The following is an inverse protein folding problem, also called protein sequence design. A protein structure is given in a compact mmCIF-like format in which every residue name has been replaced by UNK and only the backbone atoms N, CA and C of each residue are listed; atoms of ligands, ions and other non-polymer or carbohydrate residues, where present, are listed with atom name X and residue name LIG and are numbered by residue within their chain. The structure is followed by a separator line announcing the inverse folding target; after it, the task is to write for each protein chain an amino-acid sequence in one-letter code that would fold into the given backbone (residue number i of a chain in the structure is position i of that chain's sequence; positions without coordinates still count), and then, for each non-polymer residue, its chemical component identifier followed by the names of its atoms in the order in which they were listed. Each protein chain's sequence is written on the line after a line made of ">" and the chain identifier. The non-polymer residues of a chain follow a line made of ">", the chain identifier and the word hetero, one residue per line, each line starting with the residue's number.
data_IF_680642133186
#
_entry.id   IF_680642133186
#
_cell.length_a   1.000
_cell.length_b   1.000
_cell.length_c   1.000
_cell.angle_alpha   90.00
_cell.angle_beta   90.00
_cell.angle_gamma   90.00
#
_symmetry.space_group_name_H-M   'P 1'
#
loop_
_entity.id
_entity.type
_entity.pdbx_description
1 polymer ?
#
# COMPACT_ATOMS: atom_id res chain seq x y z
N UNK A 1 18.63 -4.43 -17.53
CA UNK A 1 19.11 -4.59 -16.07
C UNK A 1 17.61 -5.20 -15.31
N UNK A 2 16.60 -4.09 -15.01
CA UNK A 2 15.71 -4.84 -13.92
C UNK A 2 15.09 -6.34 -13.49
N UNK A 3 15.14 -6.90 -15.50
CA UNK A 3 14.81 -8.12 -15.72
C UNK A 3 15.95 -9.26 -14.83
N UNK A 4 17.53 -8.80 -15.38
CA UNK A 4 18.71 -9.50 -14.38
C UNK A 4 18.60 -9.30 -13.00
N UNK A 5 18.21 -8.25 -12.27
CA UNK A 5 18.11 -8.60 -10.75
C UNK A 5 17.26 -9.49 -11.02
N UNK A 6 15.83 -9.44 -11.54
CA UNK A 6 14.68 -9.50 -10.49
C UNK A 6 13.83 -10.97 -11.04
N UNK A 7 14.54 -11.61 -11.91
CA UNK A 7 14.06 -12.75 -12.98
C UNK A 7 15.55 -13.69 -13.10
N UNK A 8 16.53 -13.45 -13.80
CA UNK A 8 17.71 -13.75 -13.94
C UNK A 8 18.28 -14.23 -12.49
N UNK A 9 18.75 -13.24 -11.94
CA UNK A 9 19.54 -13.61 -10.71
C UNK A 9 18.89 -13.01 -9.64
N UNK A 10 17.07 -13.49 -9.68
CA UNK A 10 16.75 -13.11 -8.67
C UNK A 10 16.89 -13.60 -7.23
N UNK A 11 17.19 -14.78 -6.82
CA UNK A 11 18.05 -15.35 -5.95
C UNK A 11 19.11 -14.67 -4.97
N UNK A 12 20.34 -14.19 -5.76
CA UNK A 12 21.47 -13.43 -5.76
C UNK A 12 20.71 -11.91 -5.30
N UNK A 13 19.65 -11.55 -5.60
CA UNK A 13 19.26 -9.95 -5.27
C UNK A 13 17.81 -10.46 -4.37
N UNK A 14 17.64 -11.45 -4.14
CA UNK A 14 16.90 -11.65 -3.01
C UNK A 14 16.65 -10.98 -1.31
N UNK A 15 18.16 -10.79 -0.77
CA UNK A 15 17.85 -10.48 0.15
C UNK A 15 18.13 -8.93 0.32
N UNK A 16 17.63 -8.47 1.58
CA UNK A 16 17.09 -6.96 2.18
C UNK A 16 18.43 -6.22 2.89
N UNK A 17 18.78 -4.98 2.55
CA UNK A 17 19.67 -4.43 3.43
C UNK A 17 19.38 -4.46 4.89
N UNK A 18 20.55 -3.95 5.39
CA UNK A 18 19.93 -3.92 6.83
C UNK A 18 20.12 -2.22 7.03
N UNK A 19 19.23 -1.70 7.54
CA UNK A 19 18.28 -0.09 7.75
C UNK A 19 18.01 -0.13 9.05
N UNK A 20 18.13 1.05 9.55
CA UNK A 20 18.34 1.54 11.00
C UNK A 20 16.37 1.20 11.36
N UNK A 21 15.75 2.00 10.67
CA UNK A 21 14.64 2.10 10.58
C UNK A 21 13.60 0.71 10.46
N UNK A 22 14.13 -0.11 9.65
CA UNK A 22 13.74 -1.80 9.08
C UNK A 22 14.10 -2.54 10.78
N UNK A 23 14.92 -2.37 11.21
CA UNK A 23 15.41 -2.84 12.41
C UNK A 23 14.77 -2.59 13.62
N UNK A 24 14.35 -1.24 14.05
CA UNK A 24 13.79 -0.41 14.76
C UNK A 24 11.80 -1.01 14.59
N UNK A 25 11.73 -0.58 13.35
CA UNK A 25 9.92 -0.54 13.23
C UNK A 25 9.68 -1.87 12.85
N UNK A 26 10.27 -3.06 12.28
CA UNK A 26 9.69 -4.19 12.05
C UNK A 26 10.69 -5.61 12.99
N UNK A 27 10.87 -5.39 14.59
CA UNK A 27 11.05 -6.19 15.29
C UNK A 27 12.44 -6.48 15.02
N UNK A 28 13.41 -5.98 14.59
CA UNK A 28 14.75 -6.88 13.91
C UNK A 28 14.60 -7.65 12.64
N UNK A 29 13.84 -6.54 12.07
CA UNK A 29 13.61 -7.46 10.21
C UNK A 29 13.03 -8.76 10.30
N UNK A 30 12.04 -8.79 11.04
CA UNK A 30 11.36 -10.14 11.17
C UNK A 30 9.76 -10.17 10.32
N UNK A 31 9.30 -9.01 9.65
CA UNK A 31 8.23 -8.72 8.66
C UNK A 31 8.78 -9.22 7.47
N UNK A 32 7.63 -9.54 6.34
CA UNK A 32 7.76 -9.88 4.94
C UNK A 32 8.02 -8.91 3.89
N UNK A 33 8.85 -7.70 4.92
CA UNK A 33 9.02 -6.67 3.41
C UNK A 33 10.64 -6.73 3.46
N UNK A 34 11.30 -6.79 5.20
CA UNK A 34 12.54 -6.53 5.16
C UNK A 34 13.26 -7.74 5.65
N UNK A 35 12.36 -8.64 6.35
CA UNK A 35 13.43 -10.07 6.57
C UNK A 35 14.50 -10.29 5.61
N UNK A 36 15.17 -11.14 6.08
CA UNK A 36 16.34 -11.77 5.20
C UNK A 36 15.75 -13.04 4.35
N UNK A 37 16.50 -13.24 3.24
CA UNK A 37 15.38 -14.26 2.52
C UNK A 37 16.42 -15.83 2.75
N UNK A 38 15.35 -16.65 3.22
CA UNK A 38 15.17 -17.58 3.75
C UNK A 38 14.10 -18.10 4.31
N UNK A 39 14.07 -19.72 4.84
CA UNK A 39 13.20 -20.26 5.23
C UNK A 39 12.11 -19.86 6.32
N UNK A 40 12.54 -19.06 7.14
CA UNK A 40 11.04 -17.91 7.97
C UNK A 40 11.01 -17.40 7.00
N UNK A 41 11.37 -16.84 6.43
CA UNK A 41 10.91 -15.69 5.20
C UNK A 41 9.89 -16.04 4.33
N UNK A 42 10.38 -17.35 3.22
CA UNK A 42 9.44 -18.02 2.80
C UNK A 42 8.21 -18.57 3.49
N UNK A 43 8.22 -18.90 4.82
CA UNK A 43 6.96 -19.85 5.57
C UNK A 43 6.35 -18.28 5.96
N UNK A 44 6.58 -17.18 6.28
CA UNK A 44 5.92 -16.14 6.75
C UNK A 44 5.50 -15.18 5.75
N UNK A 45 6.21 -15.41 4.15
CA UNK A 45 5.74 -14.80 3.04
C UNK A 45 4.31 -15.67 2.22
N UNK A 46 4.31 -17.06 2.32
CA UNK A 46 3.30 -18.38 2.29
C UNK A 46 2.18 -18.04 2.75
N UNK A 47 2.52 -17.56 4.40
CA UNK A 47 1.09 -17.16 5.30
C UNK A 47 0.65 -16.00 5.04
N UNK A 48 1.42 -14.95 4.38
CA UNK A 48 0.79 -13.85 4.46
C UNK A 48 -0.20 -13.73 3.27
N UNK A 49 0.01 -14.48 2.23
CA UNK A 49 -0.32 -14.66 0.91
C UNK A 49 -1.47 -15.75 0.63
N UNK A 50 -1.40 -16.61 1.61
CA UNK A 50 -2.72 -17.22 1.49
C UNK A 50 -3.79 -17.40 2.51
N UNK A 51 -3.20 -17.20 3.24
CA UNK A 51 -4.46 -16.32 4.54
C UNK A 51 -4.53 -15.12 4.99
N UNK A 52 -3.90 -14.38 4.39
CA UNK A 52 -3.94 -12.94 4.49
C UNK A 52 -4.39 -12.12 3.35
N UNK A 53 -3.81 -12.71 2.15
CA UNK A 53 -3.58 -11.35 1.43
C UNK A 53 -4.45 -11.98 -0.31
N UNK A 54 -4.73 -13.31 0.02
CA UNK A 54 -5.55 -13.99 -1.27
C UNK A 54 -6.25 -13.58 -1.68
N UNK A 55 -6.95 -13.22 -3.04
CA UNK A 55 -8.41 -12.88 -3.42
C UNK A 55 -9.20 -13.10 -3.20
N UNK A 56 -9.75 -14.64 -2.27
CA UNK A 56 -10.55 -15.08 -1.56
C UNK A 56 -10.74 -14.09 0.06
N UNK A 57 -9.67 -14.18 0.89
CA UNK A 57 -9.74 -13.41 1.95
C UNK A 57 -9.49 -12.10 1.62
N UNK A 58 -9.26 -10.88 0.52
CA UNK A 58 -9.56 -9.74 0.35
C UNK A 58 -10.71 -9.24 -0.36
N UNK A 59 -11.28 -10.67 -0.76
CA UNK A 59 -13.11 -10.84 -1.13
C UNK A 59 -14.23 -10.17 0.29
N UNK A 60 -13.27 -11.36 0.95
CA UNK A 60 -14.18 -11.30 2.64
C UNK A 60 -14.67 -10.53 3.47
N UNK A 61 -13.69 -9.17 3.29
CA UNK A 61 -13.44 -7.75 3.85
C UNK A 61 -13.84 -6.74 2.76
N UNK A 62 -14.99 -6.88 1.82
CA UNK A 62 -15.56 -6.30 0.82
C UNK A 62 -16.86 -5.47 1.81
N UNK A 63 -17.64 -5.93 2.62
CA UNK A 63 -18.57 -5.23 3.49
C UNK A 63 -17.40 -3.98 4.26
N UNK A 64 -16.56 -4.16 4.82
CA UNK A 64 -15.66 -3.21 5.37
C UNK A 64 -15.21 -2.00 4.08
N UNK A 65 -15.33 -2.34 3.19
CA UNK A 65 -15.00 -1.61 2.36
C UNK A 65 -15.88 -0.52 1.50
N UNK A 66 -17.38 -1.40 1.35
CA UNK A 66 -18.65 -0.93 1.30
C UNK A 66 -18.89 0.41 2.24
N UNK A 67 -18.77 -0.33 3.52
CA UNK A 67 -18.78 0.48 4.90
C UNK A 67 -18.12 1.63 4.96
N UNK A 68 -16.52 1.54 4.53
CA UNK A 68 -15.66 3.19 4.61
C UNK A 68 -16.12 3.78 3.36
N UNK A 69 -16.22 3.43 2.29
CA UNK A 69 -16.50 4.34 0.97
C UNK A 69 -18.06 5.18 1.30
N UNK A 70 -18.95 4.45 1.86
CA UNK A 70 -19.91 4.87 2.10
C UNK A 70 -19.83 6.32 3.05
N UNK A 71 -18.52 5.86 4.09
CA UNK A 71 -18.56 7.38 5.04
C UNK A 71 -17.87 8.36 4.54
N UNK A 72 -16.48 7.85 3.44
CA UNK A 72 -16.00 8.90 2.65
C UNK A 72 -16.98 9.90 1.95
N UNK A 73 -17.80 8.86 1.18
CA UNK A 73 -19.08 9.84 0.21
C UNK A 73 -19.69 10.65 1.07
N UNK A 74 -20.44 10.46 2.29
CA UNK A 74 -20.97 10.81 3.00
C UNK A 74 -20.26 12.82 3.82
N UNK A 75 -19.04 12.12 3.81
CA UNK A 75 -18.18 13.00 4.99
C UNK A 75 -17.85 14.03 3.69
N UNK A 76 -17.61 13.83 2.28
CA UNK A 76 -17.65 14.94 1.41
C UNK A 76 -18.91 15.37 0.69
N UNK A 77 -20.11 14.59 0.94
CA UNK A 77 -21.21 15.26 1.15
C UNK A 77 -22.16 16.55 2.22
N UNK A 78 -21.50 16.37 3.04
CA UNK A 78 -21.63 16.84 4.39
C UNK A 78 -20.60 18.31 4.64
N UNK A 79 -19.40 18.13 3.96
CA UNK A 79 -17.99 19.25 3.50
C UNK A 79 -19.31 20.52 2.91
N UNK A 80 -19.07 21.68 3.75
CA UNK A 80 -19.23 22.88 2.59
C UNK A 80 -17.72 23.31 1.75
N UNK A 81 -18.22 23.47 0.94
CA UNK A 81 -16.90 23.89 -0.16
C UNK A 81 -15.62 23.39 -0.43
N UNK A 82 -14.41 23.91 0.13
CA UNK A 82 -12.92 23.14 -0.44
C UNK A 82 -12.81 21.76 0.99
N UNK A 83 -12.41 20.69 0.11
CA UNK A 83 -11.63 19.95 0.38
C UNK A 83 -10.64 19.01 0.58
N UNK A 84 -9.83 19.23 1.68
CA UNK A 84 -8.98 18.24 1.89
C UNK A 84 -9.05 16.66 1.21
N UNK A 85 -8.90 16.97 0.33
CA UNK A 85 -9.07 15.46 -0.67
C UNK A 85 -8.18 14.16 0.20
N UNK A 86 -6.31 14.26 -0.28
CA UNK A 86 -5.61 13.62 0.56
C UNK A 86 -5.95 13.51 1.38
N UNK A 87 -6.16 14.11 3.22
CA UNK A 87 -6.34 13.75 4.30
C UNK A 87 -7.64 13.04 3.93
N UNK A 88 -8.63 13.17 3.49
CA UNK A 88 -10.46 12.29 3.39
C UNK A 88 -9.65 11.02 3.00
N UNK A 89 -8.64 11.26 1.93
CA UNK A 89 -8.55 9.40 1.16
C UNK A 89 -7.26 8.95 1.89
N UNK A 90 -6.62 9.27 2.35
CA UNK A 90 -5.93 8.61 3.55
C UNK A 90 -6.36 8.09 4.76
N UNK A 91 -7.73 8.89 5.27
CA UNK A 91 -8.37 8.57 6.65
C UNK A 91 -9.09 7.60 6.17
N UNK A 92 -9.67 7.34 5.34
CA UNK A 92 -10.46 6.15 4.81
C UNK A 92 -9.73 5.12 4.30
N UNK A 93 -9.16 4.78 3.84
CA UNK A 93 -7.95 4.25 3.20
C UNK A 93 -7.34 2.87 4.56
N UNK A 94 -7.22 4.13 5.43
CA UNK A 94 -6.46 3.96 6.89
C UNK A 94 -7.43 3.32 7.48
N UNK A 95 -9.04 3.58 7.25
CA UNK A 95 -10.10 2.69 8.24
C UNK A 95 -10.11 1.41 7.63
N UNK A 96 -10.03 1.15 6.07
CA UNK A 96 -10.41 0.23 5.53
C UNK A 96 -9.19 -0.72 5.88
N UNK A 97 -7.77 -0.64 6.03
CA UNK A 97 -6.95 -1.65 6.70
C UNK A 97 -6.65 -1.39 7.98
N UNK A 98 -6.89 -0.66 9.20
CA UNK A 98 -7.42 -0.97 10.55
C UNK A 98 -8.12 -1.80 10.74
N UNK A 99 -9.69 -1.38 9.81
CA UNK A 99 -11.04 -2.56 10.54
C UNK A 99 -10.44 -3.77 9.76
N UNK A 100 -9.62 -4.20 8.64
CA UNK A 100 -9.57 -5.70 8.00
C UNK A 100 -8.03 -5.93 8.77
N UNK A 101 -7.56 -5.79 9.53
CA UNK A 101 -6.53 -6.30 10.30
C UNK A 101 -6.40 -6.28 11.76
N UNK A 102 -7.66 -5.38 11.95
CA UNK A 102 -7.95 -5.28 13.67
C UNK A 102 -9.11 -5.67 13.98
N UNK A 103 -10.49 -5.93 13.48
CA UNK A 103 -11.58 -5.74 13.37
C UNK A 103 -12.07 -3.87 13.76
N UNK A 104 -13.43 -4.53 14.17
CA UNK A 104 -14.31 -3.13 14.66
C UNK A 104 -13.62 -2.83 16.04
N UNK A 105 -13.05 -3.44 16.91
CA UNK A 105 -12.61 -3.12 18.31
C UNK A 105 -11.88 -2.42 18.44
N UNK A 106 -10.97 -1.58 17.65
CA UNK A 106 -9.47 -0.77 18.00
C UNK A 106 -9.79 0.10 18.67
N UNK A 107 -9.87 0.38 19.59
CA UNK A 107 -10.54 1.82 20.16
C UNK A 107 -9.14 2.66 19.68
N UNK A 108 -7.90 2.21 19.83
CA UNK A 108 -6.76 2.81 19.63
C UNK A 108 -6.50 3.33 17.94
N UNK A 109 -6.87 2.95 17.19
CA UNK A 109 -6.29 3.34 16.08
C UNK A 109 -6.67 4.61 15.23
N UNK A 110 -7.06 5.85 16.30
CA UNK A 110 -6.53 7.44 16.04
C UNK A 110 -5.90 7.64 16.16
N UNK A 111 -5.27 6.71 17.69
CA UNK A 111 -3.38 7.23 18.28
C UNK A 111 -2.57 6.34 17.38
N UNK A 112 -3.04 5.10 16.62
CA UNK A 112 -1.58 3.96 15.91
C UNK A 112 -1.60 4.97 14.40
N UNK A 113 -2.75 5.06 13.87
CA UNK A 113 -2.67 5.93 12.45
C UNK A 113 -1.58 6.81 12.32
N UNK A 114 -1.36 8.28 13.15
CA UNK A 114 -0.49 9.21 12.85
C UNK A 114 0.67 8.38 13.11
N UNK A 115 1.07 7.85 14.29
CA UNK A 115 2.15 6.80 14.87
C UNK A 115 2.81 5.86 14.03
N UNK A 116 2.09 5.24 12.97
CA UNK A 116 2.25 4.29 11.98
C UNK A 116 2.81 5.15 10.86
N UNK A 117 2.27 6.72 10.30
CA UNK A 117 2.35 7.39 9.49
C UNK A 117 3.97 8.05 9.71
N UNK A 118 4.09 8.26 10.87
CA UNK A 118 5.77 8.60 11.35
C UNK A 118 6.45 7.99 10.99
N UNK A 119 6.36 6.68 11.73
CA UNK A 119 7.12 5.69 10.99
C UNK A 119 7.38 5.44 9.99
N UNK A 120 6.66 5.06 9.05
CA UNK A 120 7.12 4.92 7.80
C UNK A 120 7.83 5.69 6.77
N UNK A 121 7.29 7.54 6.93
CA UNK A 121 7.94 8.65 6.75
C UNK A 121 9.64 8.19 7.18
N UNK A 122 9.62 7.80 8.57
CA UNK A 122 11.33 7.65 8.71
C UNK A 122 12.22 6.54 8.55
N UNK A 123 11.43 6.05 7.74
CA UNK A 123 11.69 4.73 6.91
C UNK A 123 12.39 4.78 5.69
N UNK A 124 12.46 6.00 5.21
CA UNK A 124 12.68 6.42 3.68
C UNK A 124 14.21 5.81 3.53
N UNK A 125 15.25 4.91 4.27
CA UNK A 125 16.19 4.67 3.96
C UNK A 125 17.85 5.24 3.31
N UNK A 126 17.88 6.45 3.35
CA UNK A 126 18.50 7.52 3.47
C UNK A 126 19.33 8.20 4.05
N UNK A 127 19.44 7.53 5.42
CA UNK A 127 19.79 8.40 6.65
C UNK A 127 21.39 7.96 6.34
N UNK A 128 22.11 8.88 6.85
CA UNK A 128 24.11 9.23 7.06
C UNK A 128 24.53 7.47 7.48
N UNK A 129 23.66 6.97 8.74
CA UNK A 129 23.52 5.76 9.28
C UNK A 129 23.14 4.75 8.50
N UNK A 130 22.38 4.47 7.15
CA UNK A 130 22.26 3.66 6.60
C UNK A 130 23.50 3.55 5.23
N UNK A 131 23.68 5.04 4.90
CA UNK A 131 24.69 4.66 3.94
C UNK A 131 25.94 4.73 4.66
N UNK A 132 26.21 4.35 5.63
CA UNK A 132 27.39 4.61 6.07
C UNK A 132 27.39 3.27 7.73
N UNK A 133 26.82 2.63 7.20
CA UNK A 133 26.40 1.16 8.61
C UNK A 133 27.50 0.87 9.49
N UNK A 134 28.99 0.68 8.63
CA UNK A 134 29.85 0.52 9.70
C UNK A 134 30.27 2.01 10.61
N UNK A 135 29.98 3.03 10.10
CA UNK A 135 30.90 4.09 11.22
C UNK A 135 29.92 4.19 12.58
N UNK A 136 30.54 3.78 14.02
CA UNK A 136 29.72 3.31 15.08
C UNK A 136 29.88 5.38 15.35
N UNK A 137 30.53 6.04 14.90
CA UNK A 137 30.38 7.51 15.86
C UNK A 137 29.35 7.82 14.82
N UNK A 138 28.70 7.61 13.67
CA UNK A 138 27.51 8.16 12.81
C UNK A 138 26.21 7.34 13.90
N UNK A 139 26.19 6.03 14.13
CA UNK A 139 25.66 5.21 14.99
C UNK A 139 24.70 5.97 15.78
N UNK A 140 26.09 6.50 16.46
CA UNK A 140 26.20 7.32 18.09
C UNK A 140 25.33 8.58 17.74
N UNK A 141 25.63 9.69 16.96
CA UNK A 141 24.97 10.60 17.40
C UNK A 141 23.86 10.84 16.42
N UNK A 142 23.23 9.63 15.94
CA UNK A 142 21.68 9.50 14.96
C UNK A 142 20.44 9.61 15.89
N UNK A 143 20.08 10.81 15.51
CA UNK A 143 18.81 11.10 16.30
C UNK A 143 17.16 10.53 15.86
N UNK A 144 17.79 9.96 14.87
CA UNK A 144 16.66 9.18 13.84
C UNK A 144 16.43 8.07 14.61
N UNK A 145 17.61 7.55 15.02
CA UNK A 145 17.32 5.73 15.99
C UNK A 145 16.66 6.16 16.88
N UNK A 146 17.57 7.39 18.03
CA UNK A 146 16.46 7.71 19.16
C UNK A 146 14.70 8.16 18.67
N UNK A 147 14.57 9.09 17.53
CA UNK A 147 13.00 9.00 17.36
C UNK A 147 12.35 7.84 16.81
N UNK A 148 12.66 7.08 16.17
CA UNK A 148 12.16 5.26 15.47
C UNK A 148 11.98 4.70 17.09
N UNK A 149 13.02 4.59 17.94
CA UNK A 149 12.59 3.39 19.27
C UNK A 149 11.51 4.17 19.56
N UNK A 150 11.80 5.72 19.96
CA UNK A 150 10.07 6.53 21.06
C UNK A 150 9.02 6.13 19.91
N UNK A 151 8.87 6.18 18.80
CA UNK A 151 7.52 6.03 18.09
C UNK A 151 7.31 4.65 18.11
N UNK A 152 8.31 3.73 18.02
CA UNK A 152 8.03 2.12 18.03
C UNK A 152 7.17 1.78 18.86
N UNK A 153 8.18 2.27 20.43
CA UNK A 153 7.72 2.00 21.91
C UNK A 153 6.08 2.57 21.77
N UNK A 154 5.68 3.86 21.61
CA UNK A 154 4.25 3.68 21.23
C UNK A 154 3.30 2.55 20.59
N UNK A 155 4.03 2.52 19.42
CA UNK A 155 3.07 1.39 18.32
C UNK A 155 2.98 0.18 18.98
N UNK A 156 4.10 -0.23 19.38
CA UNK A 156 4.40 -1.42 20.07
C UNK A 156 3.40 -1.82 21.48
N UNK A 157 2.95 -0.95 22.31
CA UNK A 157 2.15 -0.56 23.44
C UNK A 157 0.59 -0.62 22.62
N UNK A 158 0.10 0.00 21.81
CA UNK A 158 -0.88 -0.25 21.26
C UNK A 158 -1.49 -1.61 20.20
N UNK A 159 -0.15 -1.53 19.95
CA UNK A 159 -0.38 -3.17 19.12
C UNK A 159 -0.17 -4.28 20.39
N UNK A 160 0.48 -4.55 21.53
CA UNK A 160 0.25 -4.99 22.57
C UNK A 160 -0.94 -5.44 23.22
N UNK A 161 -1.36 -4.20 23.26
CA UNK A 161 -3.19 -3.94 23.47
C UNK A 161 -4.43 -4.88 22.92
N UNK A 162 -4.11 -4.42 21.34
CA UNK A 162 -5.21 -4.94 20.61
C UNK A 162 -4.97 -6.78 20.77
N UNK A 163 -3.55 -7.05 20.75
CA UNK A 163 -2.85 -8.59 20.60
C UNK A 163 -4.27 -9.68 22.06
N UNK A 164 -3.69 -8.68 23.22
CA UNK A 164 -4.36 -9.46 24.45
C UNK A 164 -5.61 -8.86 24.30
N UNK A 165 -6.75 -7.59 23.39
CA UNK A 165 -7.93 -8.10 23.57
C UNK A 165 -8.81 -8.79 22.55
N UNK A 166 -7.97 -9.40 21.52
CA UNK A 166 -8.37 -10.74 20.85
C UNK A 166 -8.23 -11.73 21.78
N UNK A 167 -6.91 -12.09 22.62
CA UNK A 167 -6.85 -13.67 23.15
C UNK A 167 -7.96 -13.58 24.27
N UNK A 168 -8.04 -12.48 24.67
CA UNK A 168 -9.35 -12.05 25.50
C UNK A 168 -10.71 -12.75 25.32
N UNK A 169 -11.02 -11.87 23.86
CA UNK A 169 -11.98 -12.22 23.17
C UNK A 169 -12.48 -13.74 22.68
N UNK A 170 -11.48 -14.47 22.07
CA UNK A 170 -11.07 -15.88 22.12
C UNK A 170 -11.30 -16.36 22.81
N UNK A 171 -10.92 -16.63 24.38
CA UNK A 171 -11.42 -17.35 25.45
C UNK A 171 -12.70 -17.43 25.84
N UNK A 172 -13.85 -16.08 25.88
CA UNK A 172 -14.94 -15.67 25.90
C UNK A 172 -15.95 -16.85 25.36
N UNK A 173 -15.78 -16.72 23.98
CA UNK A 173 -16.69 -17.42 22.73
C UNK A 173 -16.69 -18.60 22.63
N UNK A 174 -15.48 -19.03 23.07
CA UNK A 174 -15.25 -20.71 23.39
C UNK A 174 -16.45 -20.94 24.43
N UNK A 175 -16.19 -20.32 25.77
CA UNK A 175 -16.89 -20.89 26.71
C UNK A 175 -18.22 -20.34 27.17
N UNK A 176 -19.02 -19.29 25.97
CA UNK A 176 -20.08 -19.11 25.31
C UNK A 176 -21.24 -19.71 24.18
N UNK A 177 -20.63 -20.73 23.57
CA UNK A 177 -20.81 -21.08 22.29
C UNK A 177 -22.12 -22.16 22.47
N UNK A 178 -23.39 -21.14 22.92
CA UNK A 178 -25.25 -20.92 22.73
C UNK A 178 -24.93 -21.28 21.21
N UNK A 179 -26.18 -22.01 20.87
CA UNK A 179 -26.41 -22.43 19.89
C UNK A 179 -26.73 -21.07 18.71
N UNK A 180 -26.48 -19.89 18.70
CA UNK A 180 -27.37 -19.22 17.99
C UNK A 180 -26.28 -17.70 17.44
N UNK A 181 -25.40 -17.77 17.57
CA UNK A 181 -24.36 -16.67 16.91
C UNK A 181 -23.78 -17.17 15.79
N UNK A 182 -23.99 -16.37 14.89
CA UNK A 182 -23.31 -15.94 13.40
C UNK A 182 -21.70 -15.86 13.67
N UNK A 183 -20.79 -17.34 12.74
CA UNK A 183 -19.77 -17.52 13.53
C UNK A 183 -18.89 -15.26 12.93
N UNK A 184 -18.44 -14.99 13.91
CA UNK A 184 -17.57 -13.49 13.28
C UNK A 184 -16.60 -14.15 12.60
N UNK A 185 -16.18 -13.56 11.80
CA UNK A 185 -15.37 -12.98 10.77
C UNK A 185 -14.52 -12.68 11.11
N UNK A 186 -13.19 -13.57 10.73
CA UNK A 186 -11.77 -13.56 11.62
C UNK A 186 -11.15 -12.27 10.77
N UNK A 187 -10.77 -11.83 11.65
CA UNK A 187 -9.89 -10.30 11.13
C UNK A 187 -8.14 -11.13 11.26
N UNK A 188 -7.26 -9.88 10.57
CA UNK A 188 -5.92 -10.67 10.32
C UNK A 188 -5.34 -10.96 11.64
N UNK A 189 -5.56 -9.87 13.11
CA UNK A 189 -4.95 -10.61 14.09
C UNK A 189 -5.31 -12.01 14.82
N UNK A 190 -6.49 -11.98 14.50
CA UNK A 190 -7.30 -13.64 14.73
C UNK A 190 -6.48 -14.88 13.87
N UNK A 191 -6.33 -14.53 12.95
CA UNK A 191 -5.53 -15.62 11.84
C UNK A 191 -4.12 -15.80 12.34
N UNK A 192 -3.30 -14.65 12.74
CA UNK A 192 -2.32 -14.99 13.37
C UNK A 192 -1.85 -15.89 14.41
N UNK A 193 -3.17 -15.31 15.60
CA UNK A 193 -3.22 -15.82 16.85
C UNK A 193 -3.26 -17.83 16.53
N UNK A 194 -4.27 -17.44 15.83
CA UNK A 194 -5.01 -18.94 15.57
C UNK A 194 -3.64 -19.93 14.87
N UNK A 195 -2.56 -19.12 13.73
CA UNK A 195 -1.28 -20.02 13.43
C UNK A 195 -0.81 -20.03 14.17
N UNK A 196 -0.26 -19.13 15.18
CA UNK A 196 0.43 -19.19 16.55
C UNK A 196 -0.34 -20.18 17.64
N UNK A 197 -1.21 -20.26 17.75
CA UNK A 197 -1.34 -21.50 19.08
C UNK A 197 -1.45 -22.81 17.94
N UNK A 198 -1.85 -23.22 16.79
CA UNK A 198 -2.10 -24.27 16.13
C UNK A 198 -0.76 -25.12 15.89
N UNK A 199 0.63 -24.59 16.10
CA UNK A 199 1.47 -25.67 16.14
C UNK A 199 2.07 -26.10 15.21
N UNK A 200 1.54 -25.50 13.67
CA UNK A 200 1.57 -27.11 12.58
C UNK A 200 3.05 -26.04 11.54
N UNK A 201 3.37 -24.90 12.12
CA UNK A 201 4.10 -24.42 11.26
C UNK A 201 6.03 -24.40 12.04
N UNK A 202 6.37 -25.13 10.59
CA UNK A 202 7.94 -24.91 11.25
C UNK A 202 9.02 -24.06 11.55
N UNK A 203 8.40 -22.56 11.91
CA UNK A 203 9.15 -21.93 12.43
C UNK A 203 8.19 -21.40 13.22
N UNK A 204 7.77 -21.31 14.48
CA UNK A 204 7.16 -20.67 15.87
C UNK A 204 6.87 -19.35 15.24
N UNK A 205 5.88 -18.50 15.25
CA UNK A 205 5.54 -17.15 15.02
C UNK A 205 5.29 -16.41 16.94
N UNK A 206 6.10 -15.80 17.10
CA UNK A 206 6.29 -14.48 18.20
C UNK A 206 5.36 -13.77 18.30
N UNK A 207 4.75 -13.25 18.82
CA UNK A 207 4.28 -12.14 19.29
C UNK A 207 4.62 -10.81 18.05
N UNK A 208 5.95 -10.71 18.21
CA UNK A 208 6.42 -9.71 17.64
C UNK A 208 6.82 -9.81 16.10
N UNK A 209 6.31 -11.17 16.16
CA UNK A 209 6.14 -11.38 14.31
C UNK A 209 5.27 -11.40 13.57
N UNK A 210 4.07 -11.30 14.86
CA UNK A 210 2.68 -11.15 14.15
C UNK A 210 2.22 -9.37 14.31
N UNK A 211 3.13 -8.37 15.18
CA UNK A 211 3.27 -7.40 15.48
C UNK A 211 3.84 -6.77 14.21
N UNK A 212 4.72 -6.99 13.58
CA UNK A 212 5.63 -6.90 12.25
C UNK A 212 5.06 -7.09 11.41
N UNK A 213 3.94 -8.38 10.90
CA UNK A 213 3.38 -8.58 9.91
C UNK A 213 2.08 -7.60 9.97
N UNK A 214 1.15 -7.39 11.10
CA UNK A 214 0.66 -6.33 11.02
C UNK A 214 0.71 -5.23 10.61
N UNK A 215 1.90 -4.61 11.21
CA UNK A 215 2.80 -3.33 10.35
C UNK A 215 3.12 -3.48 9.17
N UNK A 216 3.30 -4.05 8.44
CA UNK A 216 3.95 -4.45 6.97
C UNK A 216 2.56 -4.06 6.21
N UNK A 217 1.24 -4.83 6.70
CA UNK A 217 0.18 -5.03 6.09
C UNK A 217 -0.71 -3.35 5.76
N UNK A 218 -0.67 -2.97 7.14
CA UNK A 218 -1.19 -1.08 7.53
C UNK A 218 -0.66 -0.76 7.04
N UNK A 219 1.01 -0.42 7.04
CA UNK A 219 1.73 0.49 6.15
C UNK A 219 1.74 0.23 4.85
N UNK A 220 2.18 -0.40 4.43
CA UNK A 220 1.95 -1.55 2.61
C UNK A 220 0.38 -0.85 2.45
N UNK A 221 -0.64 -0.96 2.80
CA UNK A 221 -2.25 -0.94 2.30
C UNK A 221 -2.47 0.64 2.07
N UNK A 222 -2.13 0.85 3.36
CA UNK A 222 -2.77 2.58 3.55
C UNK A 222 -2.09 3.52 2.62
N UNK A 223 -0.65 3.45 2.87
CA UNK A 223 -0.05 4.89 2.75
C UNK A 223 0.03 4.36 0.55
N UNK A 224 0.37 3.34 0.25
CA UNK A 224 0.59 3.63 -1.14
C UNK A 224 -0.83 3.19 -1.94
N UNK A 225 -1.83 2.87 -1.17
CA UNK A 225 -3.07 3.09 -1.86
C UNK A 225 -3.96 4.26 -1.99
N UNK A 226 -3.34 5.16 -0.97
CA UNK A 226 -4.09 6.51 -0.95
C UNK A 226 -3.24 7.14 -1.72
N UNK A 227 -1.94 6.95 -2.07
CA UNK A 227 -1.59 7.36 -3.49
C UNK A 227 -1.14 7.33 -4.70
N UNK A 228 -1.52 6.04 -4.67
CA UNK A 228 -2.46 5.80 -6.14
C UNK A 228 -3.73 6.88 -6.01
N UNK A 229 -4.68 6.56 -5.07
CA UNK A 229 -5.86 7.55 -5.22
C UNK A 229 -5.39 9.43 -5.72
N UNK A 230 -4.81 9.62 -4.66
CA UNK A 230 -4.25 10.78 -4.71
C UNK A 230 -3.78 11.33 -6.15
N UNK A 231 -2.69 10.98 -6.83
CA UNK A 231 -2.51 10.74 -7.95
C UNK A 231 -3.20 10.51 -9.47
N UNK A 232 -4.18 9.68 -9.16
CA UNK A 232 -5.01 8.62 -10.09
C UNK A 232 -6.23 10.73 -10.07
N UNK A 233 -6.22 10.53 -9.06
CA UNK A 233 -7.44 12.42 -8.79
C UNK A 233 -7.02 13.52 -9.53
N UNK A 234 -5.28 13.24 -8.87
CA UNK A 234 -4.26 14.73 -9.32
C UNK A 234 -4.69 15.07 -11.05
N UNK A 235 -4.24 13.71 -12.14
CA UNK A 235 -3.81 13.16 -13.25
C UNK A 235 -5.36 13.73 -13.87
N UNK A 236 -6.35 13.11 -13.26
CA UNK A 236 -7.72 13.60 -13.82
C UNK A 236 -8.19 15.10 -13.68
N UNK A 237 -7.63 15.65 -12.45
CA UNK A 237 -8.20 16.67 -12.71
C UNK A 237 -7.22 18.02 -13.35
N UNK A 238 -5.91 17.33 -13.78
CA UNK A 238 -4.71 17.88 -14.56
C UNK A 238 -5.70 17.74 -16.69
N UNK A 239 -6.41 16.51 -16.79
CA UNK A 239 -6.65 16.19 -17.64
C UNK A 239 -8.08 15.93 -18.16
N UNK A 240 -8.86 17.20 -17.77
CA UNK A 240 -9.78 17.00 -17.71
C UNK A 240 -11.31 16.10 -18.99
N UNK A 241 -10.52 15.89 -20.22
CA UNK A 241 -10.99 14.93 -21.05
C UNK A 241 -10.76 13.69 -20.69
N UNK A 242 -9.59 12.83 -19.51
CA UNK A 242 -9.87 11.83 -18.79
C UNK A 242 -10.64 11.76 -18.03
N UNK A 243 -11.36 12.83 -16.97
CA UNK A 243 -12.18 13.12 -15.95
C UNK A 243 -13.06 12.50 -16.58
N UNK A 244 -13.55 13.66 -17.56
CA UNK A 244 -15.13 13.50 -18.45
C UNK A 244 -15.27 11.74 -18.97
N UNK A 245 -14.32 11.35 -19.37
CA UNK A 245 -14.24 9.87 -20.13
C UNK A 245 -14.53 8.50 -18.66
N UNK A 246 -14.01 8.83 -17.88
CA UNK A 246 -13.32 8.36 -16.77
C UNK A 246 -15.34 8.83 -15.79
N UNK A 247 -16.04 9.64 -15.60
CA UNK A 247 -17.10 9.46 -15.02
C UNK A 247 -17.85 9.21 -16.24
N UNK A 248 -18.02 9.60 -17.15
CA UNK A 248 -18.95 9.33 -18.12
C UNK A 248 -19.27 7.46 -18.35
N UNK A 249 -18.25 6.72 -18.15
CA UNK A 249 -17.87 5.63 -18.11
C UNK A 249 -19.04 4.51 -16.89
N UNK A 250 -18.42 4.99 -15.79
CA UNK A 250 -18.89 4.80 -14.14
C UNK A 250 -20.60 5.51 -14.24
N UNK A 251 -20.91 6.46 -14.72
CA UNK A 251 -22.22 6.73 -14.76
C UNK A 251 -23.57 6.34 -15.20
N UNK A 252 -22.88 5.99 -16.57
CA UNK A 252 -23.37 5.20 -18.03
C UNK A 252 -24.27 3.93 -16.82
N UNK A 253 -23.03 3.23 -16.46
CA UNK A 253 -23.28 1.32 -15.78
C UNK A 253 -23.84 1.91 -15.12
N UNK A 254 -24.02 2.86 -13.99
CA UNK A 254 -24.63 2.85 -12.73
C UNK A 254 -25.95 3.88 -13.26
N UNK A 255 -26.70 3.87 -14.28
CA UNK A 255 -27.54 4.81 -13.87
C UNK A 255 -28.84 4.83 -14.32
N UNK A 256 -29.43 5.37 -12.99
CA UNK A 256 -30.60 4.84 -12.37
C UNK A 256 -30.61 4.72 -11.05
N UNK A 257 -29.34 4.27 -10.74
CA UNK A 257 -28.88 3.84 -8.66
C UNK A 257 -28.37 4.57 -8.16
N UNK A 258 -29.22 5.12 -6.88
CA UNK A 258 -28.91 6.00 -6.24
C UNK A 258 -27.87 5.30 -5.14
N UNK A 259 -27.34 3.98 -4.93
CA UNK A 259 -26.30 3.80 -3.88
C UNK A 259 -25.59 3.39 -4.03
N UNK A 260 -24.18 2.52 -3.57
CA UNK A 260 -22.95 2.45 -4.29
C UNK A 260 -22.86 1.51 -5.15
N UNK A 261 -21.75 1.73 -5.89
CA UNK A 261 -21.01 0.96 -6.86
C UNK A 261 -20.72 -0.37 -5.77
N UNK A 262 -20.65 -1.75 -6.06
CA UNK A 262 -20.09 -2.45 -5.49
C UNK A 262 -18.94 -3.07 -5.77
N UNK A 263 -18.52 -3.62 -5.52
CA UNK A 263 -17.01 -4.44 -5.71
C UNK A 263 -17.32 -5.82 -7.05
N UNK A 264 -18.24 -6.12 -6.95
CA UNK A 264 -18.64 -7.10 -8.05
C UNK A 264 -18.73 -6.50 -9.53
N UNK A 265 -19.23 -5.18 -9.46
CA UNK A 265 -19.41 -4.41 -10.83
C UNK A 265 -18.18 -3.61 -11.25
N UNK A 266 -17.04 -3.91 -10.35
CA UNK A 266 -15.84 -3.12 -10.61
C UNK A 266 -15.04 -3.99 -12.16
N UNK A 267 -15.68 -4.55 -12.44
CA UNK A 267 -14.91 -5.55 -13.11
C UNK A 267 -15.09 -5.20 -14.72
N UNK A 268 -16.35 -4.54 -14.74
CA UNK A 268 -17.30 -3.37 -15.79
C UNK A 268 -16.75 -2.39 -16.34
N UNK A 269 -16.07 -1.75 -15.10
CA UNK A 269 -15.53 -0.28 -15.12
C UNK A 269 -13.83 -0.64 -16.23
N UNK A 270 -13.71 -0.54 -17.72
CA UNK A 270 -12.84 -0.74 -18.14
C UNK A 270 -12.02 0.17 -18.34
N UNK A 271 -11.99 1.70 -18.75
CA UNK A 271 -11.65 2.94 -18.94
C UNK A 271 -11.04 3.25 -17.34
N UNK A 272 -11.52 3.16 -16.06
CA UNK A 272 -10.80 3.33 -14.68
C UNK A 272 -10.03 2.38 -14.55
N UNK A 273 -10.24 1.49 -15.14
CA UNK A 273 -8.74 0.28 -14.97
C UNK A 273 -7.58 1.02 -15.41
N UNK A 274 -7.90 1.29 -17.03
CA UNK A 274 -6.60 1.91 -17.64
C UNK A 274 -6.29 3.58 -17.17
N UNK A 275 -6.94 3.95 -15.99
CA UNK A 275 -6.51 5.68 -15.37
C UNK A 275 -5.43 5.12 -14.57
N UNK A 276 -6.03 4.11 -13.48
CA UNK A 276 -5.11 3.35 -12.24
C UNK A 276 -4.06 2.80 -12.97
N UNK A 277 -4.19 2.44 -14.13
CA UNK A 277 -3.03 1.39 -14.58
C UNK A 277 -1.78 2.55 -15.31
N UNK A 278 -2.15 3.48 -15.64
CA UNK A 278 -1.32 5.12 -16.38
C UNK A 278 -1.11 5.71 -14.53
N UNK A 279 -2.12 6.06 -14.11
CA UNK A 279 -1.47 6.67 -13.09
C UNK A 279 -0.23 5.65 -12.07
N UNK A 280 -0.36 4.61 -11.44
CA UNK A 280 0.53 3.79 -11.33
C UNK A 280 2.35 3.86 -12.36
N UNK A 281 1.93 3.50 -13.39
CA UNK A 281 3.03 4.00 -14.72
C UNK A 281 3.95 5.24 -14.18
N UNK A 282 3.17 6.16 -14.26
CA UNK A 282 3.47 7.77 -14.16
C UNK A 282 4.15 7.90 -12.75
N UNK A 283 3.14 7.73 -11.44
CA UNK A 283 3.30 7.79 -10.30
C UNK A 283 3.33 6.40 -9.72
N UNK A 284 4.54 5.52 -9.54
CA UNK A 284 4.78 4.62 -9.25
C UNK A 284 4.62 4.63 -7.56
N UNK A 285 4.35 4.62 -6.41
CA UNK A 285 3.88 4.54 -5.15
C UNK A 285 4.95 4.48 -4.48
N UNK A 286 5.92 3.52 -4.27
CA UNK A 286 7.38 3.16 -4.40
C UNK A 286 8.43 3.42 -5.61
N UNK A 287 8.38 4.66 -5.64
CA UNK A 287 9.79 5.20 -7.22
C UNK A 287 10.97 4.20 -7.64
N UNK A 288 11.28 3.93 -6.26
CA UNK A 288 12.75 3.33 -5.87
C UNK A 288 12.23 1.86 -5.37
N UNK A 289 11.43 1.47 -5.61
CA UNK A 289 10.49 -0.48 -5.01
C UNK A 289 11.72 -0.18 -3.63
N UNK A 290 11.54 -1.56 -3.11
CA UNK A 290 12.04 -1.56 -1.86
C UNK A 290 13.65 -2.30 -1.95
N UNK A 291 14.64 -1.69 -1.45
CA UNK A 291 16.08 -2.18 -1.65
C UNK A 291 16.26 -3.77 -1.67
N UNK A 292 17.46 -3.40 -2.49
CA UNK A 292 17.86 -5.07 -3.01
C UNK A 292 19.24 -5.35 -2.23
N UNK A 293 19.66 -6.37 -1.51
CA UNK A 293 21.01 -6.85 -1.46
C UNK A 293 21.75 -7.85 -1.69
N UNK A 294 23.28 -8.37 -2.77
CA UNK A 294 23.24 -9.04 -3.13
C UNK A 294 23.97 -10.01 -2.47
N UNK A 295 23.75 -10.90 -2.11
CA UNK A 295 23.80 -12.09 -0.94
C UNK A 295 25.18 -13.11 -1.86
N UNK A 296 26.07 -13.22 -2.79
CA UNK A 296 26.57 -13.64 -3.41
C UNK A 296 27.27 -12.98 -4.63
N UNK A 297 28.18 -12.92 -4.55
CA UNK A 297 28.83 -12.01 -5.67
C UNK A 297 28.51 -12.71 -6.74
N UNK A 298 28.38 -11.69 -8.30
CA UNK A 298 27.89 -12.27 -9.49
C UNK A 298 28.21 -11.25 -10.62
N UNK A 299 27.84 -11.45 -11.84
CA UNK A 299 28.08 -10.61 -13.15
C UNK A 299 26.60 -10.20 -13.28
N UNK A 300 26.55 -9.08 -14.00
CA UNK A 300 25.01 -8.67 -14.18
C UNK A 300 25.52 -8.22 -15.53
N UNK A 301 25.24 -7.80 -16.37
CA UNK A 301 25.64 -7.06 -18.14
C UNK A 301 26.74 -6.56 -18.08
N UNK A 302 27.97 -7.71 -17.81
CA UNK A 302 29.02 -7.50 -17.85
C UNK A 302 29.69 -7.08 -16.33
N UNK A 303 29.06 -6.34 -15.54
CA UNK A 303 29.61 -5.56 -14.45
C UNK A 303 29.68 -6.59 -13.18
N UNK A 304 30.83 -6.72 -12.64
CA UNK A 304 30.56 -7.65 -11.70
C UNK A 304 30.16 -6.36 -10.21
N UNK A 305 29.39 -7.78 -9.44
CA UNK A 305 28.26 -6.95 -8.24
C UNK A 305 29.06 -7.70 -7.06
N UNK A 306 29.62 -6.81 -6.28
CA UNK A 306 30.33 -7.45 -5.23
C UNK A 306 29.25 -7.88 -3.90
N UNK A 307 29.53 -9.00 -3.35
CA UNK A 307 28.92 -9.42 -1.89
C UNK A 307 28.07 -8.02 -1.17
N UNK A 308 27.06 -7.97 -0.87
CA UNK A 308 26.37 -6.95 0.35
C UNK A 308 26.03 -5.53 -0.50
N UNK A 309 26.55 -5.83 -1.90
CA UNK A 309 26.09 -4.28 -2.48
C UNK A 309 24.31 -3.86 -2.95
N UNK A 310 24.26 -2.97 -2.25
CA UNK A 310 22.78 -2.76 -2.03
C UNK A 310 22.52 -1.64 -3.45
N UNK A 311 21.45 -2.60 -3.58
CA UNK A 311 20.29 -2.73 -5.26
C UNK A 311 19.25 -2.21 -5.04
N UNK A 312 18.91 -1.07 -6.01
CA UNK A 312 17.70 -0.18 -5.86
C UNK A 312 17.26 0.08 -7.71
N UNK A 313 15.94 -0.59 -7.53
CA UNK A 313 15.37 -0.49 -9.01
C UNK A 313 14.72 0.48 -9.12
N UNK A 314 14.85 1.57 -10.20
CA UNK A 314 14.13 2.84 -10.21
C UNK A 314 12.87 2.49 -10.83
N UNK A 315 11.82 2.64 -11.40
CA UNK A 315 10.50 1.87 -11.15
C UNK A 315 10.23 3.25 -11.94
N UNK A 316 10.10 3.93 -11.23
CA UNK A 316 9.98 6.01 -11.52
C UNK A 316 10.36 6.40 -13.51
N UNK A 317 12.06 5.48 -13.28
CA UNK A 317 12.54 6.01 -15.02
C UNK A 317 11.91 4.78 -16.03
N UNK A 318 11.39 3.50 -15.17
CA UNK A 318 11.22 2.82 -16.37
C UNK A 318 10.14 2.88 -16.75
N UNK A 319 9.15 3.78 -15.75
CA UNK A 319 7.67 3.99 -16.64
C UNK A 319 7.99 5.00 -16.95
N UNK A 320 9.31 5.69 -17.25
CA UNK A 320 9.21 6.98 -18.57
C UNK A 320 10.09 6.66 -19.47
N UNK A 321 10.75 5.31 -19.41
CA UNK A 321 11.51 5.04 -20.60
C UNK A 321 10.98 5.36 -21.97
N UNK A 322 11.13 6.35 -22.44
CA UNK A 322 10.62 6.41 -24.44
C UNK A 322 11.12 5.11 -25.02
N UNK A 323 12.17 4.75 -24.66
CA UNK A 323 12.16 3.04 -25.53
C UNK A 323 10.77 2.41 -25.59
N UNK A 324 10.45 2.15 -24.56
CA UNK A 324 9.30 1.47 -24.24
C UNK A 324 7.93 2.22 -24.30
N UNK A 325 7.63 3.40 -23.55
CA UNK A 325 6.81 4.19 -23.91
C UNK A 325 6.45 5.78 -24.54
N UNK A 326 5.85 5.52 -25.40
CA UNK A 326 5.78 7.05 -26.35
C UNK A 326 5.05 8.09 -25.68
N UNK A 327 5.47 9.28 -26.05
CA UNK A 327 5.27 10.55 -24.92
C UNK A 327 5.21 9.98 -23.85
N UNK A 328 6.40 9.51 -23.31
CA UNK A 328 6.49 8.81 -21.77
C UNK A 328 5.87 9.57 -20.51
N UNK A 329 5.72 10.98 -20.55
CA UNK A 329 5.74 12.17 -19.92
C UNK A 329 4.18 12.30 -19.63
N UNK A 330 3.73 11.68 -20.96
CA UNK A 330 2.29 12.36 -20.87
C UNK A 330 1.00 11.39 -20.13
N UNK A 331 0.33 12.15 -19.27
CA UNK A 331 -0.64 10.64 -18.85
C UNK A 331 -1.64 10.33 -19.92
N UNK A 332 -1.73 9.06 -20.69
CA UNK A 332 -2.41 8.81 -21.92
C UNK A 332 -3.07 7.46 -21.08
N UNK A 333 -4.27 6.98 -20.58
CA UNK A 333 -4.84 5.57 -20.34
C UNK A 333 -4.86 4.91 -21.73
N UNK A 334 -5.23 5.65 -21.96
CA UNK A 334 -5.61 4.86 -23.36
C UNK A 334 -4.51 3.65 -23.96
N UNK A 335 -2.98 3.74 -23.64
CA UNK A 335 -2.01 2.94 -24.07
C UNK A 335 -1.94 1.90 -23.60
N UNK A 336 -2.84 1.36 -22.49
CA UNK A 336 -3.24 0.42 -22.03
C UNK A 336 -4.33 -0.39 -22.45
N UNK A 337 -5.40 0.44 -23.73
CA UNK A 337 -6.14 -0.34 -24.21
C UNK A 337 -5.54 -1.22 -25.27
N UNK A 338 -6.09 -2.27 -25.12
CA UNK A 338 -5.63 -3.24 -25.85
C UNK A 338 -4.59 -4.19 -26.00
N UNK A 339 -3.34 -3.22 -24.65
CA UNK A 339 -2.28 -3.66 -24.66
C UNK A 339 -2.20 -5.15 -23.67
N UNK A 340 -1.19 -6.17 -23.84
CA UNK A 340 -1.20 -7.21 -22.86
C UNK A 340 -0.72 -6.66 -21.80
N UNK A 341 0.14 -5.71 -21.79
CA UNK A 341 0.83 -5.28 -20.93
C UNK A 341 0.16 -5.65 -19.02
N UNK A 342 0.79 -6.40 -18.45
CA UNK A 342 0.21 -6.05 -16.96
C UNK A 342 1.31 -5.81 -15.85
N UNK A 343 0.79 -5.53 -14.65
CA UNK A 343 1.84 -5.22 -13.63
C UNK A 343 1.78 -6.77 -12.61
N UNK A 344 2.03 -7.77 -13.46
CA UNK A 344 2.03 -8.88 -12.74
C UNK A 344 3.68 -9.36 -12.53
N UNK A 345 4.40 -8.23 -13.16
CA UNK A 345 5.95 -9.01 -12.73
C UNK A 345 6.45 -9.24 -13.94
N UNK A 346 5.60 -9.46 -15.06
CA UNK A 346 6.57 -10.23 -16.39
C UNK A 346 6.92 -9.24 -17.16
N UNK A 347 6.35 -8.39 -17.33
CA UNK A 347 6.39 -6.95 -17.86
C UNK A 347 7.30 -5.89 -17.07
N UNK A 348 8.67 -6.13 -17.88
CA UNK A 348 9.59 -4.88 -16.97
C UNK A 348 9.42 -3.64 -17.23
N UNK A 349 9.09 -3.26 -18.43
CA UNK A 349 8.90 -1.95 -18.85
C UNK A 349 7.45 -0.98 -17.39
N UNK A 350 6.73 -2.25 -17.24
CA UNK A 350 5.57 -1.66 -15.84
C UNK A 350 5.79 -2.83 -14.99
N UNK A 351 6.67 -2.14 -13.80
CA UNK A 351 6.46 -2.75 -12.63
C UNK A 351 6.35 -2.14 -11.25
N UNK A 352 4.84 -1.56 -11.08
CA UNK A 352 4.97 -0.48 -9.89
C UNK A 352 4.74 -1.84 -8.40
N UNK A 353 4.79 -2.96 -8.71
CA UNK A 353 4.60 -3.62 -7.36
C UNK A 353 6.00 -4.64 -7.01
N UNK A 354 6.78 -4.12 -8.00
CA UNK A 354 8.38 -5.43 -8.56
C UNK A 354 8.15 -6.43 -9.19
N UNK A 355 8.87 -7.27 -8.89
CA UNK A 355 8.74 -8.15 -9.54
C UNK A 355 9.36 -9.48 -8.85
N UNK A 356 9.53 -11.03 -9.51
CA UNK A 356 10.39 -12.00 -8.62
C UNK A 356 9.74 -12.24 -7.37
N UNK A 357 11.03 -12.95 -6.46
CA UNK A 357 10.49 -13.84 -5.22
C UNK A 357 9.95 -12.68 -3.93
N UNK A 358 10.46 -10.96 -4.15
CA UNK A 358 9.70 -10.06 -3.52
C UNK A 358 8.87 -8.93 -3.81
N UNK A 359 8.35 -9.75 -5.18
CA UNK A 359 6.85 -8.52 -5.64
C UNK A 359 6.17 -8.90 -4.62
N UNK A 360 5.19 -7.61 -5.24
CA UNK A 360 4.54 -7.73 -3.62
C UNK A 360 3.22 -8.15 -3.44
N UNK A 361 2.78 -8.88 -1.99
CA UNK A 361 2.34 -9.55 -2.06
C UNK A 361 0.57 -8.81 -2.03
N UNK A 362 0.12 -7.69 -1.75
CA UNK A 362 -0.70 -7.31 -1.70
C UNK A 362 -1.38 -6.65 -2.59
N UNK A 363 -1.17 -7.51 -3.47
CA UNK A 363 -1.87 -6.07 -4.76
C UNK A 363 -2.81 -6.26 -5.01
N UNK A 364 -3.84 -7.77 -4.58
CA UNK A 364 -5.48 -7.82 -4.70
C UNK A 364 -5.52 -7.30 -3.67
N UNK A 365 -5.33 -6.96 -2.49
CA UNK A 365 -6.01 -5.78 -1.32
C UNK A 365 -6.16 -4.33 -1.99
N UNK A 366 -4.66 -4.04 -2.66
CA UNK A 366 -4.14 -2.61 -2.79
C UNK A 366 -5.31 -2.23 -3.89
N UNK A 367 -5.49 -2.83 -5.22
CA UNK A 367 -5.94 -2.59 -6.19
C UNK A 367 -7.38 -2.66 -5.94
N UNK A 368 -7.96 -3.63 -5.00
CA UNK A 368 -9.40 -3.52 -4.85
C UNK A 368 -9.70 -2.00 -3.56
N UNK A 369 -8.67 -1.54 -2.77
CA UNK A 369 -8.84 -0.16 -2.03
C UNK A 369 -8.80 0.77 -2.44
N UNK A 370 -7.75 0.76 -4.09
CA UNK A 370 -8.29 2.45 -5.00
C UNK A 370 -9.65 2.14 -5.94
N UNK A 371 -9.82 1.06 -6.49
CA UNK A 371 -10.61 0.97 -7.59
C UNK A 371 -12.45 1.46 -7.13
N UNK A 372 -12.42 0.49 -6.04
CA UNK A 372 -14.26 0.73 -5.52
C UNK A 372 -13.91 2.52 -4.82
N UNK A 373 -13.14 2.80 -3.95
CA UNK A 373 -13.46 4.01 -3.28
C UNK A 373 -13.69 5.45 -4.84
N UNK A 374 -12.29 4.96 -5.66
CA UNK A 374 -12.16 5.84 -6.69
C UNK A 374 -13.44 5.79 -7.95
N UNK A 375 -13.75 4.57 -8.21
CA UNK A 375 -15.08 4.79 -8.92
C UNK A 375 -16.57 5.32 -8.23
N UNK A 376 -17.11 5.24 -6.64
CA UNK A 376 -18.20 5.79 -6.18
C UNK A 376 -17.58 7.43 -6.16
N UNK A 377 -16.43 8.01 -5.68
CA UNK A 377 -16.16 9.50 -6.05
C UNK A 377 -16.63 9.89 -7.22
N UNK A 378 -16.11 9.33 -7.74
CA UNK A 378 -16.48 9.74 -9.95
C UNK A 378 -17.30 9.61 -9.91
N UNK A 379 -18.78 8.87 -9.30
CA UNK A 379 -20.04 8.46 -9.52
C UNK A 379 -20.83 9.62 -8.79
N UNK A 380 -20.62 10.02 -7.73
CA UNK A 380 -20.86 10.55 -7.25
C UNK A 380 -21.36 12.31 -6.72
N UNK A 381 -20.02 12.36 -7.74
CA UNK A 381 -19.17 13.94 -7.60
C UNK A 381 -19.07 14.33 -8.93
N UNK A 382 -19.46 15.91 -9.14
CA UNK A 382 -18.76 16.62 -10.23
C UNK A 382 -17.14 17.11 -9.40
N UNK A 383 -15.93 17.22 -9.98
CA UNK A 383 -14.90 17.77 -9.19
C UNK A 383 -14.49 19.01 -9.87
N UNK A 384 -13.90 20.11 -9.16
CA UNK A 384 -13.50 21.37 -9.38
C UNK A 384 -12.64 21.64 -8.73
N UNK A 385 -11.52 22.51 -9.41
CA UNK A 385 -9.92 23.11 -8.70
C UNK A 385 -10.91 24.35 -8.25
N UNK A 386 -9.51 24.37 -6.71
CA UNK A 386 -10.44 25.33 -5.85
C UNK A 386 -10.38 27.00 -6.76
N UNK A 387 -11.20 27.87 -5.85
CA UNK A 387 -10.72 29.29 -6.80
C UNK A 387 -10.32 29.57 -8.27
N UNK A 388 -11.02 29.22 -8.94
CA UNK A 388 -10.93 28.71 -10.77
C UNK A 388 -9.66 28.69 -11.13
N UNK A 389 -9.11 27.89 -10.17
CA UNK A 389 -7.47 27.55 -10.81
C UNK A 389 -7.56 26.60 -12.08
N UNK A 390 -6.87 26.83 -12.92
CA UNK A 390 -6.72 26.49 -14.02
C UNK A 390 -5.87 24.92 -14.37
N UNK A 391 -6.30 24.07 -14.51
CA UNK A 391 -5.20 22.35 -14.85
C UNK A 391 -3.64 22.79 -15.02
N UNK A 392 -3.80 23.54 -15.82
CA UNK A 392 -1.92 23.92 -15.80
C UNK A 392 -0.97 24.59 -14.85
N UNK A 393 -2.16 25.08 -13.71
CA UNK A 393 -1.16 25.82 -12.70
C UNK A 393 -1.43 24.80 -11.45
N UNK A 394 -1.82 23.62 -11.92
CA UNK A 394 -1.41 22.57 -10.57
C UNK A 394 -0.08 22.35 -9.80
N UNK A 395 0.11 22.17 -9.31
CA UNK A 395 1.35 21.51 -8.99
C UNK A 395 1.02 20.44 -8.54
N UNK A 396 2.18 19.54 -9.14
CA UNK A 396 2.49 18.02 -9.63
C UNK A 396 3.88 17.59 -8.65
N UNK A 397 4.40 18.50 -7.72
CA UNK A 397 5.87 18.19 -7.47
C UNK A 397 5.34 17.18 -6.45
N UNK A 398 5.59 15.92 -6.29
CA UNK A 398 6.37 15.30 -5.28
C UNK A 398 7.15 15.10 -3.84
N UNK A 399 6.57 14.89 -2.93
CA UNK A 399 7.75 15.02 -1.91
C UNK A 399 8.41 13.97 -1.63
N UNK A 400 10.00 14.45 -1.06
CA UNK A 400 11.16 13.31 -0.56
C UNK A 400 10.23 12.65 0.52
N UNK A 401 10.30 11.50 0.06
CA UNK A 401 10.38 10.12 0.87
C UNK A 401 10.45 8.54 -0.03
N UNK A 402 10.26 7.67 1.02
CA UNK A 402 9.79 6.38 0.21
C UNK A 402 8.44 6.27 -0.59
N UNK A 403 7.45 6.69 -0.26
CA UNK A 403 6.65 6.66 -1.09
C UNK A 403 6.62 8.50 -1.85
N UNK A 404 6.16 8.52 -3.27
CA UNK A 404 6.16 9.14 -3.90
C UNK A 404 4.60 9.87 -3.73
N UNK A 405 4.79 10.35 -2.31
CA UNK A 405 3.23 11.57 -2.37
C UNK A 405 3.31 12.51 -2.73
N UNK A 406 2.19 13.69 -2.99
CA UNK A 406 2.24 15.07 -3.55
C UNK A 406 3.04 15.49 -2.38
N UNK A 407 3.94 16.84 -2.71
CA UNK A 407 4.41 17.91 -1.46
C UNK A 407 3.15 18.41 -1.26
N UNK A 408 2.56 19.01 -2.09
CA UNK A 408 1.10 19.86 -1.66
C UNK A 408 -0.02 18.75 -1.30
N UNK A 409 -0.78 18.89 -0.41
CA UNK A 409 -2.27 18.04 -0.36
C UNK A 409 -2.97 18.71 -1.99
N UNK A 410 -3.86 18.37 -1.84
CA UNK A 410 -4.58 18.07 -3.32
C UNK A 410 -5.93 18.45 -2.55
N UNK A 411 -6.23 19.93 -3.15
CA UNK A 411 -7.60 20.74 -2.49
C UNK A 411 -8.69 20.71 -3.39
N UNK A 412 -9.75 20.25 -3.57
CA UNK A 412 -10.63 19.61 -4.80
C UNK A 412 -12.13 20.70 -4.04
N UNK A 413 -13.20 21.12 -4.69
CA UNK A 413 -14.71 21.36 -4.33
C UNK A 413 -15.08 19.91 -5.14
N UNK A 414 -16.18 19.37 -4.54
CA UNK A 414 -16.98 18.38 -4.90
C UNK A 414 -18.53 18.83 -4.69
N UNK A 415 -19.36 18.70 -6.08
CA UNK A 415 -20.69 18.89 -5.90
C UNK A 415 -21.77 17.55 -6.31
N UNK A 416 -22.34 17.18 -5.85
CA UNK A 416 -22.98 15.86 -6.15
C UNK A 416 -23.84 16.08 -7.13
N UNK A 417 -22.98 14.58 -7.78
CA UNK A 417 -23.73 14.43 -8.80
C UNK A 417 -25.58 13.74 -9.08
N UNK A 418 -26.63 14.41 -9.28
CA UNK A 418 -27.96 14.39 -8.98
C UNK A 418 -28.48 12.91 -10.36
#
# INVERSE_FOLDING_TARGET
>A
MAREIMKTHDLSFAQRPQLVATEVGTYGATDIAFAPYGDYWRQMRKVCTIELLSAKRVQSFSSVRDDEVWSLIDSIRSSAGLINFSEKIFSSISSIASRAAFGYKCKDKDAFIPLAKELVSLAGGFDLVDLFPENKFLQSISRVRVKLEKIHFKVDQILENIIHQHKQDHVITKDDAGEDHEPRKEDLVDVLLRLQQGGSLEFPISTDNIKAVIMDIFAGGTDTSSTVMEWAMAEMMKNPQVMKKAQSEVRKFYHGNKGLIHESDIDKLRYLKLVIKETMRLHPPLPLLVPRECREACKVDGYEIPLKTKVIVNAWAIGRDPEYWDDAESFVPERFDGSSIEYKGTDFEYIPFGAGRRMCPGIAFGVANVELPLANLLYHFNWELPNGMKPENMDMTEAFGATAVRKNNLYLTATPFN
#
